data_IF_782741440419
#
_entry.id   IF_782741440419
#
_cell.length_a   1.000
_cell.length_b   1.000
_cell.length_c   1.000
_cell.angle_alpha   90.00
_cell.angle_beta   90.00
_cell.angle_gamma   90.00
#
_symmetry.space_group_name_H-M   'P 1'
#
loop_
_entity.id
_entity.type
_entity.pdbx_description
1 polymer ?
#
# COMPACT_ATOMS: atom_id res chain seq x y z
N UNK A 1 1.75 -3.36 -12.79
CA UNK A 1 2.06 -5.03 -12.95
C UNK A 1 1.38 -5.19 -12.70
N UNK A 2 1.54 -7.02 -12.79
CA UNK A 2 0.29 -8.07 -12.50
C UNK A 2 0.78 -8.70 -11.10
N UNK A 3 2.24 -8.63 -10.99
CA UNK A 3 2.89 -8.66 -9.28
C UNK A 3 1.93 -7.86 -8.57
N UNK A 4 1.72 -6.45 -8.55
CA UNK A 4 1.20 -5.74 -7.36
C UNK A 4 -0.59 -5.36 -7.72
N UNK A 5 -0.96 -6.09 -6.61
CA UNK A 5 -2.46 -5.89 -6.35
C UNK A 5 -3.17 -4.67 -6.30
N UNK A 6 -4.02 -4.54 -7.03
CA UNK A 6 -4.93 -3.14 -7.40
C UNK A 6 -5.73 -2.50 -6.13
N UNK A 7 -5.80 -3.99 -5.31
CA UNK A 7 -6.35 -3.68 -4.07
C UNK A 7 -5.84 -2.64 -3.37
N UNK A 8 -3.99 -2.40 -3.07
CA UNK A 8 -3.35 -1.38 -2.20
C UNK A 8 -3.00 0.01 -2.87
N UNK A 9 -3.54 0.11 -4.28
CA UNK A 9 -3.67 1.60 -4.99
C UNK A 9 -5.17 1.57 -4.55
N UNK A 10 -5.97 1.18 -4.75
CA UNK A 10 -7.65 1.71 -3.99
C UNK A 10 -7.17 2.12 -2.95
N UNK A 11 -6.38 1.08 -1.80
CA UNK A 11 -6.84 1.90 -0.56
C UNK A 11 -6.10 3.19 -0.26
N UNK A 12 -4.51 3.02 -1.18
CA UNK A 12 -4.00 4.57 -0.98
C UNK A 12 -4.85 5.71 -1.85
N UNK A 13 -5.39 5.45 -2.79
CA UNK A 13 -6.66 6.32 -3.17
C UNK A 13 -7.43 6.74 -2.17
N UNK A 14 -8.00 5.73 -1.66
CA UNK A 14 -9.50 5.96 -0.71
C UNK A 14 -8.68 6.52 1.21
N UNK A 15 -7.33 6.34 1.11
CA UNK A 15 -6.75 7.50 2.07
C UNK A 15 -6.69 8.81 1.98
N UNK A 16 -5.94 8.68 0.71
CA UNK A 16 -5.45 10.07 0.56
C UNK A 16 -6.32 10.94 0.04
N UNK A 17 -7.70 10.85 -0.77
CA UNK A 17 -8.95 11.60 -1.01
C UNK A 17 -9.76 11.67 0.00
N UNK A 18 -9.69 11.32 1.53
CA UNK A 18 -10.21 11.57 2.53
C UNK A 18 -9.07 12.79 3.13
N UNK A 19 -7.99 12.85 2.42
CA UNK A 19 -6.53 13.98 3.38
C UNK A 19 -6.19 13.22 4.55
N UNK A 20 -6.61 11.44 4.67
CA UNK A 20 -5.63 11.12 5.46
C UNK A 20 -4.25 10.69 4.64
N UNK A 21 -3.08 10.37 5.50
CA UNK A 21 -1.87 9.97 5.30
C UNK A 21 -1.88 8.52 4.75
N UNK A 22 -0.92 7.83 4.30
CA UNK A 22 -0.68 6.28 3.87
C UNK A 22 0.71 5.46 3.86
N UNK A 23 1.22 4.87 4.23
CA UNK A 23 2.30 3.98 4.09
C UNK A 23 1.97 2.59 3.20
N UNK A 24 2.72 2.50 2.12
CA UNK A 24 2.76 1.29 1.25
C UNK A 24 3.55 0.91 1.01
N UNK A 25 4.41 -0.44 0.84
CA UNK A 25 5.25 -0.97 -0.05
C UNK A 25 5.04 -0.90 -1.18
N UNK A 26 5.21 -0.42 -2.56
CA UNK A 26 4.84 -0.72 -3.82
C UNK A 26 6.33 -1.26 -4.85
N UNK A 27 5.73 -2.65 -5.44
CA UNK A 27 6.60 -3.22 -6.29
C UNK A 27 6.35 -2.38 -7.80
N UNK A 28 7.49 -1.40 -8.29
CA UNK A 28 7.08 -1.03 -9.58
C UNK A 28 7.84 -1.84 -10.65
N UNK A 29 7.27 -1.31 -12.08
CA UNK A 29 8.10 -1.89 -13.11
C UNK A 29 8.78 -0.24 -13.50
N UNK A 30 10.26 -1.29 -14.01
CA UNK A 30 11.30 -0.70 -14.51
C UNK A 30 11.54 -0.25 -15.81
N UNK A 31 11.68 0.55 -16.88
CA UNK A 31 11.60 0.61 -18.36
C UNK A 31 12.21 0.03 -18.64
N UNK A 32 12.71 -0.78 -18.77
CA UNK A 32 13.81 -2.08 -18.98
C UNK A 32 13.04 -3.85 -18.77
N UNK A 33 12.04 -3.20 -18.06
CA UNK A 33 11.41 -5.03 -17.78
C UNK A 33 11.53 -5.54 -16.28
N UNK A 34 12.65 -4.71 -15.56
CA UNK A 34 12.73 -5.24 -14.03
C UNK A 34 11.69 -4.87 -13.31
N UNK A 35 12.07 -5.27 -12.22
CA UNK A 35 11.37 -4.96 -10.99
C UNK A 35 12.31 -4.03 -9.82
N UNK A 36 11.72 -3.10 -9.12
CA UNK A 36 12.37 -2.95 -7.43
C UNK A 36 10.92 -2.52 -6.90
N UNK A 37 11.49 -2.24 -5.39
CA UNK A 37 10.45 -2.28 -4.66
C UNK A 37 10.65 -1.03 -3.65
N UNK A 38 9.48 -0.22 -3.46
CA UNK A 38 9.52 1.19 -2.60
C UNK A 38 9.08 0.77 -1.38
N UNK A 39 9.24 1.61 0.08
CA UNK A 39 8.38 1.60 1.15
C UNK A 39 7.95 3.91 0.54
N UNK A 40 7.07 3.98 0.40
CA UNK A 40 6.55 4.95 0.17
C UNK A 40 5.30 5.72 1.18
N UNK A 41 5.23 6.84 1.62
CA UNK A 41 4.65 7.33 2.67
C UNK A 41 3.53 8.65 1.63
N UNK A 42 2.71 8.82 1.54
CA UNK A 42 1.77 9.78 0.69
C UNK A 42 0.83 10.20 1.25
N UNK A 43 0.77 11.46 1.34
CA UNK A 43 -0.07 12.66 1.96
C UNK A 43 -0.49 13.81 0.97
N UNK A 44 -1.56 14.10 1.34
CA UNK A 44 -2.26 15.42 0.76
C UNK A 44 -2.19 16.77 1.33
N UNK A 45 -1.79 17.92 0.54
CA UNK A 45 -1.67 19.26 1.26
C UNK A 45 -3.38 19.89 0.89
N UNK A 46 -2.83 20.59 1.58
CA UNK A 46 -4.41 22.07 1.66
C UNK A 46 -4.56 23.03 1.47
N UNK A 47 -5.17 23.71 0.98
CA UNK A 47 -5.12 25.38 1.17
C UNK A 47 -5.91 25.87 2.20
N UNK A 48 -6.12 27.18 2.68
CA UNK A 48 -6.19 27.76 3.48
C UNK A 48 -7.82 27.27 4.08
N UNK A 49 -8.49 27.06 3.01
CA UNK A 49 -9.87 26.66 3.54
C UNK A 49 -10.37 24.58 3.35
N UNK A 50 -9.29 24.40 3.29
CA UNK A 50 -9.10 22.52 3.82
C UNK A 50 -9.83 21.99 2.89
N UNK A 51 -9.40 22.82 1.38
CA UNK A 51 -9.55 21.89 -0.18
C UNK A 51 -8.11 21.28 -0.17
N UNK A 52 -8.10 19.85 -0.96
CA UNK A 52 -6.85 19.13 -1.25
C UNK A 52 -5.97 19.90 -2.19
N UNK A 53 -5.34 20.45 -2.40
CA UNK A 53 -4.51 20.89 -3.95
C UNK A 53 -3.63 19.87 -4.41
N UNK A 54 -3.13 19.31 -3.45
CA UNK A 54 -1.82 18.23 -4.03
C UNK A 54 -1.46 17.14 -3.41
N UNK A 55 -0.99 16.37 -3.79
CA UNK A 55 -0.28 14.88 -3.13
C UNK A 55 0.99 14.63 -3.08
N UNK A 56 1.64 14.70 -2.25
CA UNK A 56 3.23 14.48 -2.26
C UNK A 56 3.23 13.08 -1.33
N UNK A 57 4.41 12.15 -2.61
CA UNK A 57 5.24 10.79 -2.04
C UNK A 57 6.16 10.98 -1.88
N UNK A 58 6.94 10.61 -0.57
CA UNK A 58 8.36 10.07 -0.15
C UNK A 58 8.48 9.01 -0.49
N UNK A 59 9.31 8.40 -0.98
CA UNK A 59 9.47 6.96 -1.02
C UNK A 59 11.08 6.45 -0.45
N UNK A 60 11.87 5.58 0.09
CA UNK A 60 12.74 4.97 0.83
C UNK A 60 12.65 3.45 0.25
N UNK A 61 14.04 2.85 0.53
CA UNK A 61 14.32 1.64 0.17
C UNK A 61 13.43 0.61 1.25
N UNK A 62 12.73 -0.29 0.90
CA UNK A 62 11.92 -1.12 1.80
C UNK A 62 13.29 -1.73 2.75
N UNK A 63 12.98 -1.81 3.55
CA UNK A 63 13.11 -3.11 4.56
C UNK A 63 13.40 -4.04 3.98
N UNK A 64 14.58 -5.05 3.48
CA UNK A 64 13.90 -6.39 2.68
C UNK A 64 13.85 -7.36 3.21
N UNK A 65 13.62 -7.69 5.16
CA UNK A 65 13.20 -8.64 5.66
C UNK A 65 11.65 -8.52 5.22
N UNK A 66 11.18 -7.49 5.16
CA UNK A 66 9.53 -7.00 4.95
C UNK A 66 9.05 -7.39 4.11
N UNK A 67 9.86 -7.60 2.76
CA UNK A 67 9.52 -7.95 1.58
C UNK A 67 8.93 -9.14 1.48
N UNK A 68 9.25 -10.71 1.66
CA UNK A 68 9.09 -11.94 1.75
C UNK A 68 7.26 -11.62 2.12
N UNK A 69 7.46 -11.21 3.99
CA UNK A 69 5.52 -11.14 4.22
C UNK A 69 4.88 -10.09 3.25
N UNK A 70 5.69 -9.19 2.50
CA UNK A 70 4.46 -8.46 1.47
C UNK A 70 4.58 -9.11 0.54
N UNK A 71 5.22 -9.86 -0.02
CA UNK A 71 4.85 -10.65 -1.24
C UNK A 71 4.02 -11.78 -1.00
N UNK A 72 4.16 -12.31 0.33
CA UNK A 72 3.02 -13.71 0.65
C UNK A 72 1.83 -12.89 0.93
N UNK A 73 1.56 -11.77 1.31
CA UNK A 73 0.09 -11.12 1.62
C UNK A 73 -0.10 -10.79 0.13
N UNK A 74 0.52 -10.21 -0.97
CA UNK A 74 0.06 -9.48 -1.56
C UNK A 74 -0.28 -10.82 -3.01
N UNK A 75 0.04 -11.92 -2.69
CA UNK A 75 -0.38 -13.26 -3.07
C UNK A 75 -1.46 -13.40 -3.20
N UNK A 76 -1.46 -13.45 -1.69
CA UNK A 76 -2.97 -13.26 -1.44
C UNK A 76 -4.10 -12.37 -2.10
N UNK A 77 -3.78 -11.33 -1.92
CA UNK A 77 -4.64 -10.26 -2.49
C UNK A 77 -4.79 -10.16 -3.85
N UNK A 78 -3.75 -10.55 -4.97
CA UNK A 78 -4.18 -11.27 -6.03
C UNK A 78 -4.54 -11.93 -6.61
N UNK A 79 -4.81 -13.65 -5.58
CA UNK A 79 -5.85 -14.57 -5.78
C UNK A 79 -6.89 -13.84 -5.50
N UNK A 80 -7.36 -12.97 -4.44
CA UNK A 80 -8.73 -12.71 -4.22
C UNK A 80 -9.17 -11.43 -5.14
N UNK A 81 -8.61 -10.93 -6.17
CA UNK A 81 -8.87 -9.53 -6.56
C UNK A 81 -9.80 -10.61 -7.72
N UNK A 82 -7.97 -11.89 -8.50
CA UNK A 82 -8.60 -12.46 -9.47
C UNK A 82 -9.83 -13.08 -9.75
N UNK A 83 -10.28 -13.89 -8.55
CA UNK A 83 -11.37 -14.53 -8.11
C UNK A 83 -12.63 -14.19 -8.33
N UNK A 84 -12.85 -12.76 -7.34
CA UNK A 84 -13.85 -11.60 -6.46
C UNK A 84 -13.61 -10.64 -7.07
N UNK A 85 -12.36 -9.54 -7.54
CA UNK A 85 -12.62 -8.37 -8.02
C UNK A 85 -11.85 -8.06 -6.85
N UNK A 86 -11.51 -6.38 -6.98
CA UNK A 86 -10.90 -5.63 -6.02
C UNK A 86 -11.37 -5.52 -4.77
N UNK A 87 -12.80 -5.25 -4.20
CA UNK A 87 -13.06 -5.45 -2.78
C UNK A 87 -13.08 -6.54 -2.22
N UNK A 88 -12.79 -7.65 -3.11
CA UNK A 88 -12.82 -8.86 -2.45
C UNK A 88 -11.23 -8.54 -1.48
N UNK A 89 -10.49 -8.62 -2.40
CA UNK A 89 -8.86 -7.82 -1.95
C UNK A 89 -9.07 -7.24 -1.03
N UNK A 90 -9.82 -5.81 -0.76
CA UNK A 90 -9.87 -5.14 0.04
C UNK A 90 -10.27 -5.98 1.60
N UNK A 91 -11.29 -6.35 1.28
CA UNK A 91 -11.80 -7.27 2.65
C UNK A 91 -10.28 -8.04 2.89
N UNK A 92 -10.28 -8.79 2.34
CA UNK A 92 -8.75 -9.54 2.34
C UNK A 92 -7.81 -9.16 3.48
N UNK A 93 -7.62 -7.77 2.78
CA UNK A 93 -6.36 -6.98 3.25
C UNK A 93 -6.61 -6.53 4.76
N UNK A 94 -8.13 -5.93 4.77
CA UNK A 94 -8.44 -5.47 5.90
C UNK A 94 -8.33 -7.00 7.41
N UNK A 95 -8.75 -7.58 6.92
CA UNK A 95 -9.12 -8.98 7.98
C UNK A 95 -7.73 -9.59 8.06
N UNK A 96 -6.48 -9.17 7.02
CA UNK A 96 -5.14 -9.29 7.93
C UNK A 96 -4.69 -8.19 8.47
N UNK A 97 -4.78 -7.17 8.06
CA UNK A 97 -4.50 -6.13 9.31
C UNK A 97 -5.04 -6.15 10.63
N UNK A 98 -6.73 -6.57 10.67
CA UNK A 98 -6.90 -6.93 11.83
C UNK A 98 -6.43 -7.89 12.42
N UNK A 99 -6.24 -9.14 12.02
CA UNK A 99 -5.77 -10.19 12.64
C UNK A 99 -4.23 -9.51 13.83
N UNK A 100 -3.66 -8.58 13.24
CA UNK A 100 -2.27 -7.71 14.05
C UNK A 100 -3.02 -7.54 15.05
N UNK A 101 -4.30 -6.82 15.02
CA UNK A 101 -4.49 -5.91 15.88
C UNK A 101 -4.17 -4.44 15.36
N UNK A 102 -4.00 -4.00 14.56
CA UNK A 102 -3.00 -2.70 14.00
C UNK A 102 -4.27 -2.09 13.72
N UNK A 103 -4.30 -0.93 12.98
CA UNK A 103 -4.34 0.14 12.12
C UNK A 103 -3.40 -0.62 10.28
N UNK A 104 -4.21 -0.11 9.21
CA UNK A 104 -3.26 -0.43 8.03
C UNK A 104 -2.14 0.59 8.26
N UNK A 105 -1.62 1.80 8.83
CA UNK A 105 -0.47 2.68 8.76
C UNK A 105 0.44 1.84 9.78
N UNK A 106 -0.27 1.78 10.85
CA UNK A 106 0.74 1.15 12.12
C UNK A 106 0.96 -0.30 11.16
N UNK A 107 0.65 -1.25 10.74
CA UNK A 107 1.29 -2.68 10.70
C UNK A 107 2.10 -2.43 9.29
N UNK A 108 1.84 -1.63 8.59
CA UNK A 108 2.64 -1.47 7.35
C UNK A 108 4.32 -0.57 7.73
N UNK A 109 3.76 0.24 8.78
CA UNK A 109 4.94 1.40 9.26
C UNK A 109 5.88 0.34 10.50
N UNK A 110 4.86 -0.84 10.87
CA UNK A 110 5.66 -1.38 11.78
C UNK A 110 6.83 -2.37 11.04
N UNK A 111 5.88 -2.75 10.04
CA UNK A 111 6.63 -3.87 8.81
C UNK A 111 8.16 -3.23 8.50
N UNK A 112 8.19 -2.13 8.20
CA UNK A 112 9.32 -1.23 7.19
C UNK A 112 10.41 -1.18 8.58
N UNK A 113 9.78 -0.58 9.97
CA UNK A 113 10.95 -0.13 10.95
C UNK A 113 11.64 -1.52 12.17
N UNK A 114 10.06 -2.86 11.95
CA UNK A 114 10.75 -3.48 12.99
C UNK A 114 11.21 -4.92 12.91
N UNK A 115 11.42 -5.40 11.21
CA UNK A 115 11.65 -6.55 11.11
C UNK A 115 12.99 -6.84 10.39
#
# INVERSE_FOLDING_TARGET
>A
HEDMPRTVFKCLWDYIQKGDEIFAFVKNKAKDGNFYWVFANVSASFDTNGNIINYYSVRRAPNRKSLSIIEEVYKILLEKEKKSGINAGVSALMDIVSSYKMTYNELIFNLQENN
#
